data_IF_783019020655
#
_entry.id   IF_783019020655
#
_cell.length_a   1.000
_cell.length_b   1.000
_cell.length_c   1.000
_cell.angle_alpha   90.00
_cell.angle_beta   90.00
_cell.angle_gamma   90.00
#
_symmetry.space_group_name_H-M   'P 1'
#
loop_
_entity.id
_entity.type
_entity.pdbx_description
1 polymer ?
#
# COMPACT_ATOMS: atom_id res chain seq x y z
N UNK A 1 18.13 4.45 -5.13
CA UNK A 1 17.30 3.06 -4.78
C UNK A 1 15.88 2.92 -5.48
N UNK A 2 15.97 1.90 -6.19
CA UNK A 2 14.67 1.35 -7.31
C UNK A 2 13.83 0.46 -6.49
N UNK A 3 12.67 0.62 -6.26
CA UNK A 3 11.41 0.11 -5.57
C UNK A 3 11.28 -1.09 -6.80
N UNK A 4 11.10 -2.19 -6.65
CA UNK A 4 10.52 -3.68 -7.23
C UNK A 4 9.03 -3.21 -6.40
N UNK A 5 8.25 -2.32 -6.16
CA UNK A 5 6.79 -2.78 -5.87
C UNK A 5 5.56 -2.23 -7.16
N UNK A 6 4.71 -3.44 -6.99
CA UNK A 6 3.92 -3.41 -7.97
C UNK A 6 3.29 -1.63 -8.13
N UNK A 7 2.46 -0.45 -8.36
CA UNK A 7 1.67 0.54 -8.56
C UNK A 7 0.52 0.66 -7.85
N UNK A 8 -0.09 0.93 -6.91
CA UNK A 8 -0.91 1.11 -5.85
C UNK A 8 -1.79 1.45 -7.27
N UNK A 9 -3.01 0.05 -7.04
CA UNK A 9 -3.68 0.13 -8.03
C UNK A 9 -4.76 0.95 -7.50
N UNK A 10 -5.60 1.71 -7.80
CA UNK A 10 -6.87 2.72 -7.86
C UNK A 10 -7.93 2.16 -8.02
N UNK A 11 -8.87 1.73 -7.26
CA UNK A 11 -9.77 1.17 -7.69
C UNK A 11 -10.77 1.26 -6.47
N UNK A 12 -11.95 2.17 -7.00
CA UNK A 12 -13.59 1.73 -6.80
C UNK A 12 -14.16 2.80 -6.85
N UNK A 13 -15.46 3.07 -7.84
CA UNK A 13 -16.02 4.01 -8.34
C UNK A 13 -17.05 3.67 -7.18
N UNK A 14 -17.49 4.99 -7.03
CA UNK A 14 -18.71 5.67 -6.10
C UNK A 14 -19.96 5.25 -7.23
N UNK A 15 -20.79 4.43 -7.01
CA UNK A 15 -22.39 4.98 -7.34
C UNK A 15 -23.36 4.98 -6.23
N UNK A 16 -24.32 5.90 -6.37
CA UNK A 16 -25.34 6.19 -5.65
C UNK A 16 -26.41 5.00 -5.62
N UNK A 17 -26.68 5.51 -4.15
CA UNK A 17 -28.13 4.67 -4.14
C UNK A 17 -28.98 5.40 -3.02
N UNK A 18 -30.79 5.56 -3.52
CA UNK A 18 -31.30 6.51 -3.24
C UNK A 18 -32.04 5.67 -1.80
N UNK A 19 -32.52 7.00 -1.18
CA UNK A 19 -33.25 6.37 0.11
C UNK A 19 -34.44 5.47 0.18
N UNK A 20 -34.98 4.19 0.67
CA UNK A 20 -36.08 3.79 0.70
C UNK A 20 -36.42 2.81 2.42
N UNK A 21 -37.76 3.50 2.91
CA UNK A 21 -37.83 3.31 4.59
C UNK A 21 -37.90 2.11 4.25
N UNK A 22 -38.34 0.85 5.41
CA UNK A 22 -39.24 -0.43 5.88
C UNK A 22 -38.79 -1.22 6.92
N UNK A 23 -39.27 -0.44 7.70
CA UNK A 23 -39.12 -1.55 9.39
C UNK A 23 -39.66 -2.92 9.24
N UNK A 24 -39.39 -4.13 9.91
CA UNK A 24 -39.61 -5.24 10.82
C UNK A 24 -39.22 -6.20 10.77
N UNK A 25 -39.28 -6.71 12.28
CA UNK A 25 -38.07 -7.61 13.07
C UNK A 25 -38.75 -9.24 12.95
N UNK A 26 -37.51 -10.21 12.79
CA UNK A 26 -37.44 -11.40 13.50
C UNK A 26 -36.52 -12.30 13.72
N UNK A 27 -36.64 -13.12 14.94
CA UNK A 27 -35.27 -13.65 15.77
C UNK A 27 -35.80 -14.95 14.85
N UNK A 28 -34.82 -16.22 15.89
CA UNK A 28 -33.59 -17.27 15.04
C UNK A 28 -33.98 -18.49 14.83
N UNK A 29 -33.77 -19.36 14.08
CA UNK A 29 -33.53 -21.15 14.44
C UNK A 29 -33.01 -22.11 13.14
N UNK A 30 -31.85 -22.45 13.43
CA UNK A 30 -31.33 -23.60 12.94
C UNK A 30 -29.63 -22.62 11.70
N UNK A 31 -28.74 -23.63 12.36
CA UNK A 31 -28.33 -24.99 12.45
C UNK A 31 -27.34 -25.83 11.23
N UNK A 32 -26.44 -25.59 11.55
CA UNK A 32 -25.61 -25.78 10.15
C UNK A 32 -24.46 -25.60 10.31
N UNK A 33 -23.50 -27.08 10.39
CA UNK A 33 -22.04 -27.21 10.99
C UNK A 33 -21.05 -26.87 9.67
N UNK A 34 -20.50 -25.81 9.88
CA UNK A 34 -19.32 -25.57 8.07
C UNK A 34 -18.13 -25.29 9.00
N UNK A 35 -17.18 -26.17 8.85
CA UNK A 35 -15.58 -26.04 8.84
C UNK A 35 -15.08 -24.49 8.19
N UNK A 36 -15.20 -23.53 9.00
CA UNK A 36 -14.05 -22.13 8.69
C UNK A 36 -13.62 -21.67 9.98
N UNK A 37 -12.18 -21.84 9.07
CA UNK A 37 -10.93 -20.83 10.08
C UNK A 37 -11.67 -20.23 11.27
N UNK A 38 -11.18 -20.55 12.21
CA UNK A 38 -11.26 -19.34 13.49
C UNK A 38 -10.54 -18.36 13.29
N UNK A 39 -10.90 -17.25 12.91
CA UNK A 39 -11.16 -15.97 13.10
C UNK A 39 -11.47 -15.36 14.72
N UNK A 40 -10.59 -14.47 15.45
CA UNK A 40 -11.68 -14.60 16.76
C UNK A 40 -12.79 -13.52 16.15
N UNK A 41 -14.04 -13.87 16.63
CA UNK A 41 -15.17 -13.79 16.35
C UNK A 41 -15.38 -11.98 17.48
N UNK A 42 -14.10 -12.14 18.21
CA UNK A 42 -14.39 -10.41 18.75
C UNK A 42 -13.68 -9.37 17.98
N UNK A 43 -14.18 -7.59 18.45
CA UNK A 43 -13.93 -6.89 17.12
C UNK A 43 -12.24 -6.95 18.13
N UNK A 44 -11.33 -6.70 17.04
CA UNK A 44 -9.73 -6.16 17.19
C UNK A 44 -9.68 -5.14 17.85
N UNK A 45 -8.63 -5.30 19.08
CA UNK A 45 -8.65 -3.73 19.92
C UNK A 45 -6.96 -3.34 20.12
N UNK A 46 -7.03 -2.36 20.52
CA UNK A 46 -5.23 -2.00 20.24
C UNK A 46 -4.85 -3.12 21.49
N UNK A 47 -5.33 -3.12 22.67
CA UNK A 47 -4.61 -4.52 23.74
C UNK A 47 -4.27 -5.36 23.06
N UNK A 48 -5.43 -6.18 22.21
CA UNK A 48 -4.71 -7.61 21.63
C UNK A 48 -3.44 -7.56 20.42
N UNK A 49 -3.52 -5.83 20.01
CA UNK A 49 -2.20 -6.28 19.52
C UNK A 49 -1.40 -6.36 19.75
N UNK A 50 -1.01 -5.12 20.68
CA UNK A 50 -0.36 -5.04 22.01
C UNK A 50 0.48 -6.40 22.05
N UNK A 51 -0.22 -7.33 22.71
CA UNK A 51 -0.18 -8.84 22.93
C UNK A 51 0.53 -9.33 22.01
N UNK A 52 0.53 -9.54 20.91
CA UNK A 52 0.79 -10.31 19.79
C UNK A 52 2.63 -10.45 19.67
N UNK A 53 3.22 -11.46 19.86
CA UNK A 53 4.85 -11.96 19.85
C UNK A 53 5.17 -12.24 18.53
N UNK A 54 4.88 -12.20 17.42
CA UNK A 54 4.48 -12.76 16.19
C UNK A 54 4.26 -11.58 15.14
N UNK A 55 4.69 -11.74 13.95
CA UNK A 55 3.64 -11.25 13.08
C UNK A 55 2.21 -12.43 11.92
N UNK A 56 1.54 -11.54 12.40
CA UNK A 56 -0.08 -12.17 11.82
C UNK A 56 0.61 -12.71 10.87
N UNK A 57 -0.04 -14.15 10.52
CA UNK A 57 -0.70 -14.67 9.16
C UNK A 57 -1.26 -14.33 8.22
N UNK A 58 -2.23 -13.25 8.40
CA UNK A 58 -2.94 -12.76 7.72
C UNK A 58 -3.93 -11.55 8.42
N UNK A 59 -4.21 -10.71 7.53
CA UNK A 59 -4.99 -9.23 7.78
C UNK A 59 -6.33 -9.55 8.66
N UNK A 60 -5.91 -9.33 9.91
CA UNK A 60 -7.08 -9.09 10.61
C UNK A 60 -8.69 -8.23 10.40
N UNK A 61 -8.41 -7.10 9.20
CA UNK A 61 -9.61 -6.67 9.06
C UNK A 61 -9.42 -6.83 7.49
N UNK A 62 -10.84 -6.86 6.81
CA UNK A 62 -10.90 -6.81 5.74
C UNK A 62 -10.97 -5.13 5.25
N UNK A 63 -10.97 -4.80 3.83
CA UNK A 63 -10.96 -3.38 3.55
C UNK A 63 -12.00 -2.79 3.61
N UNK A 64 -13.47 -2.95 3.73
CA UNK A 64 -14.41 -3.05 3.97
C UNK A 64 -14.86 -1.90 5.19
N UNK A 65 -13.58 -2.56 6.49
CA UNK A 65 -13.79 -2.16 7.71
C UNK A 65 -12.95 -0.63 8.06
N UNK A 66 -12.66 -0.43 6.32
CA UNK A 66 -12.30 1.49 6.44
C UNK A 66 -13.61 2.12 6.10
N UNK A 67 -14.73 2.08 6.77
CA UNK A 67 -16.05 3.23 6.78
C UNK A 67 -15.29 4.51 6.36
N UNK A 68 -14.70 4.59 7.20
CA UNK A 68 -13.95 6.32 7.13
C UNK A 68 -13.21 6.77 6.33
N UNK A 69 -12.87 5.75 5.02
CA UNK A 69 -12.23 6.45 3.97
C UNK A 69 -11.09 6.55 3.64
N UNK A 70 -10.38 6.29 4.63
CA UNK A 70 -8.93 6.89 5.45
C UNK A 70 -8.26 6.75 3.96
N UNK A 71 -7.88 7.31 3.24
CA UNK A 71 -6.53 7.12 2.08
C UNK A 71 -5.16 7.61 2.21
N UNK A 72 -4.22 6.87 2.29
CA UNK A 72 -2.80 7.44 2.35
C UNK A 72 -2.22 7.56 1.46
N UNK A 73 -2.21 9.16 1.06
CA UNK A 73 -1.22 9.44 -0.38
C UNK A 73 -0.75 9.50 -0.65
N UNK A 74 0.51 9.83 0.55
CA UNK A 74 1.86 10.27 0.52
C UNK A 74 2.69 9.43 1.68
N UNK A 75 3.55 8.99 1.60
CA UNK A 75 4.35 8.48 2.49
C UNK A 75 6.06 9.08 2.46
N UNK A 76 6.92 9.79 2.91
CA UNK A 76 7.84 10.02 2.99
C UNK A 76 8.54 9.86 4.61
N UNK A 77 9.96 9.13 4.20
CA UNK A 77 10.82 9.47 5.65
C UNK A 77 12.27 9.80 5.23
N UNK A 78 12.36 10.50 6.42
CA UNK A 78 13.51 11.74 6.35
C UNK A 78 14.67 11.08 7.52
N UNK A 79 15.83 10.88 7.43
CA UNK A 79 17.05 11.05 8.66
C UNK A 79 16.79 12.37 9.18
N UNK A 80 16.26 12.61 10.39
CA UNK A 80 16.57 13.43 10.91
C UNK A 80 17.69 13.93 11.62
N UNK A 81 18.72 13.33 11.76
CA UNK A 81 20.17 14.19 12.12
C UNK A 81 20.62 14.66 10.57
N UNK A 82 20.65 14.36 9.72
CA UNK A 82 21.64 14.59 8.43
C UNK A 82 20.39 15.32 7.55
N UNK A 83 18.91 15.03 7.49
CA UNK A 83 18.09 15.94 6.79
C UNK A 83 17.90 15.37 5.57
N UNK A 84 18.60 13.94 5.11
CA UNK A 84 18.42 13.34 3.98
C UNK A 84 17.22 12.57 3.83
N UNK A 85 16.43 12.84 2.84
CA UNK A 85 15.15 11.78 2.30
C UNK A 85 15.62 10.38 2.00
N UNK A 86 15.21 9.71 2.50
CA UNK A 86 15.82 8.01 2.77
C UNK A 86 14.85 7.34 1.45
N UNK A 87 13.30 8.17 2.19
CA UNK A 87 12.34 7.26 1.29
C UNK A 87 10.98 8.13 0.90
N UNK A 88 10.62 8.33 -0.16
CA UNK A 88 9.67 8.90 -0.66
C UNK A 88 8.14 8.17 -1.94
N UNK A 89 7.49 8.35 -1.39
CA UNK A 89 6.05 7.75 -2.27
C UNK A 89 5.01 8.89 -1.84
N UNK A 90 4.73 8.82 -3.39
CA UNK A 90 3.20 9.49 -3.51
C UNK A 90 2.44 8.84 -4.53
N UNK A 91 0.80 8.56 -4.10
CA UNK A 91 0.21 8.26 -5.37
C UNK A 91 0.11 9.30 -6.37
N UNK A 92 -0.28 9.01 -7.76
CA UNK A 92 -0.15 9.62 -8.72
C UNK A 92 -1.72 10.50 -8.08
N UNK A 93 -1.84 11.88 -8.58
CA UNK A 93 -2.73 12.27 -8.37
C UNK A 93 -3.61 12.68 -9.85
N UNK A 94 -5.42 12.67 -9.36
CA UNK A 94 -5.58 12.73 -11.06
C UNK A 94 -5.29 13.82 -12.39
N UNK A 95 -4.74 14.64 -11.68
CA UNK A 95 -3.81 15.87 -12.06
C UNK A 95 -2.87 15.29 -13.03
N UNK A 96 -1.93 15.00 -12.67
CA UNK A 96 -0.62 14.40 -13.23
C UNK A 96 -0.95 13.44 -14.23
N UNK A 97 -2.31 12.51 -14.54
CA UNK A 97 -3.09 11.79 -15.61
C UNK A 97 -3.29 12.63 -16.79
N UNK A 98 -3.68 14.08 -16.44
CA UNK A 98 -4.00 14.88 -17.55
C UNK A 98 -3.25 15.43 -18.40
N UNK A 99 -2.19 15.83 -17.84
CA UNK A 99 -0.68 16.43 -18.75
C UNK A 99 0.04 15.52 -19.64
N UNK A 100 -0.46 14.39 -20.09
CA UNK A 100 0.51 14.07 -20.73
C UNK A 100 -0.29 13.35 -22.57
N UNK A 101 -1.66 14.09 -22.28
CA UNK A 101 -2.54 13.82 -23.10
C UNK A 101 -2.82 15.17 -24.01
N UNK A 102 -2.65 16.02 -23.76
CA UNK A 102 -2.13 17.42 -24.45
C UNK A 102 -1.41 18.16 -24.97
N UNK A 103 -0.39 17.59 -25.57
CA UNK A 103 0.91 18.19 -26.56
C UNK A 103 0.83 17.76 -27.79
N UNK A 104 0.53 17.62 -29.30
CA UNK A 104 0.21 17.45 -30.00
C UNK A 104 0.20 19.21 -30.85
N UNK A 105 1.16 19.37 -31.60
CA UNK A 105 0.97 20.23 -32.93
C UNK A 105 1.47 21.56 -32.63
N UNK A 106 2.39 22.54 -33.29
CA UNK A 106 2.59 21.78 -34.60
C UNK A 106 4.04 23.09 -34.77
N UNK A 107 5.18 22.70 -35.20
CA UNK A 107 5.78 23.02 -36.89
C UNK A 107 7.29 22.76 -37.50
N UNK A 108 7.18 22.11 -38.97
CA UNK A 108 8.59 21.86 -39.53
C UNK A 108 8.21 23.07 -40.14
N UNK A 109 9.47 23.03 -41.34
CA UNK A 109 10.38 21.99 -42.14
C UNK A 109 11.84 22.28 -42.41
N UNK A 110 11.91 21.58 -43.30
CA UNK A 110 13.27 21.29 -44.40
C UNK A 110 14.29 20.58 -44.31
N UNK A 111 15.09 20.06 -45.05
CA UNK A 111 15.07 19.88 -46.51
C UNK A 111 15.78 18.41 -46.80
N UNK A 112 15.40 18.21 -48.43
CA UNK A 112 15.62 16.62 -49.22
C UNK A 112 17.11 17.37 -49.82
N UNK A 113 17.89 16.47 -50.75
CA UNK A 113 17.33 15.47 -51.34
C UNK A 113 18.59 13.79 -51.30
N UNK A 114 18.13 12.64 -52.05
CA UNK A 114 18.98 12.21 -53.11
C UNK A 114 18.59 11.29 -53.37
N UNK A 115 18.34 9.76 -54.48
CA UNK A 115 18.95 8.67 -55.50
C UNK A 115 18.68 7.62 -54.95
N UNK A 116 17.54 7.33 -55.97
CA UNK A 116 17.91 5.63 -56.60
C UNK A 116 18.39 4.47 -56.39
N UNK A 117 18.03 3.60 -56.11
CA UNK A 117 17.87 2.49 -57.36
C UNK A 117 16.63 1.45 -57.24
N UNK A 118 16.00 1.00 -58.20
CA UNK A 118 15.30 -0.21 -58.89
C UNK A 118 16.04 -1.34 -58.37
N UNK A 119 15.19 -2.27 -57.94
CA UNK A 119 14.85 -3.77 -58.57
C UNK A 119 13.80 -4.83 -58.34
N UNK A 120 13.33 -6.02 -58.78
CA UNK A 120 11.91 -6.51 -58.47
C UNK A 120 12.55 -7.82 -57.87
N UNK A 121 11.82 -8.06 -57.27
CA UNK A 121 10.76 -9.87 -57.50
C UNK A 121 9.94 -10.40 -56.76
N UNK A 122 8.30 -10.54 -57.35
CA UNK A 122 7.75 -11.45 -56.96
C UNK A 122 7.08 -12.23 -55.47
N UNK A 123 6.09 -12.29 -54.97
CA UNK A 123 5.44 -12.90 -54.27
C UNK A 123 4.21 -12.74 -53.21
N UNK A 124 3.00 -13.04 -53.63
CA UNK A 124 1.88 -13.31 -52.97
C UNK A 124 1.46 -14.25 -54.15
N UNK A 125 0.02 -15.10 -53.32
CA UNK A 125 -0.42 -15.04 -51.77
C UNK A 125 -0.76 -16.32 -50.91
N UNK A 126 -0.92 -16.47 -49.68
CA UNK A 126 -2.35 -16.95 -49.48
C UNK A 126 -2.33 -16.54 -47.95
N UNK A 127 -4.30 -16.38 -48.02
CA UNK A 127 -4.93 -15.98 -46.75
C UNK A 127 -5.28 -17.39 -46.08
N UNK A 128 -5.31 -17.54 -44.96
CA UNK A 128 -5.92 -18.76 -43.89
C UNK A 128 -5.52 -17.51 -42.71
N UNK A 129 -6.45 -16.71 -41.70
CA UNK A 129 -8.06 -16.79 -41.22
C UNK A 129 -8.22 -18.16 -40.07
N UNK A 130 -8.36 -17.43 -38.86
CA UNK A 130 -8.48 -17.95 -37.53
C UNK A 130 -7.56 -18.37 -36.78
N UNK A 131 -7.82 -18.02 -35.24
CA UNK A 131 -8.28 -17.31 -34.38
C UNK A 131 -7.40 -16.51 -33.24
N UNK A 132 -7.59 -15.05 -33.10
CA UNK A 132 -7.11 -14.43 -31.76
C UNK A 132 -7.76 -14.73 -30.57
N UNK A 133 -7.52 -16.03 -30.26
CA UNK A 133 -7.92 -16.08 -28.61
C UNK A 133 -7.93 -14.51 -27.49
N UNK A 134 -8.43 -13.79 -27.46
CA UNK A 134 -8.84 -12.53 -27.16
C UNK A 134 -8.68 -13.47 -25.56
N UNK A 135 -7.53 -13.79 -24.92
CA UNK A 135 -7.46 -13.92 -23.56
C UNK A 135 -7.64 -12.35 -22.95
N UNK A 136 -9.12 -12.56 -22.55
CA UNK A 136 -9.89 -11.54 -21.47
C UNK A 136 -8.82 -11.73 -20.60
N UNK A 137 -7.95 -10.93 -19.88
CA UNK A 137 -7.40 -11.24 -18.70
C UNK A 137 -8.72 -10.82 -17.51
N UNK A 138 -8.81 -11.96 -16.78
CA UNK A 138 -10.01 -12.19 -15.57
C UNK A 138 -8.92 -10.86 -14.83
N UNK A 139 -9.17 -9.93 -14.39
CA UNK A 139 -8.78 -9.11 -13.42
C UNK A 139 -9.30 -9.33 -12.20
N UNK A 140 -8.61 -10.67 -11.59
CA UNK A 140 -8.96 -11.27 -10.89
C UNK A 140 -8.44 -9.44 -9.55
N UNK A 141 -9.80 -9.79 -8.89
CA UNK A 141 -9.79 -8.16 -7.63
C UNK A 141 -9.08 -9.05 -7.11
N UNK A 142 -7.58 -8.18 -6.50
CA UNK A 142 -7.62 -8.66 -4.99
C UNK A 142 -7.46 -7.83 -4.07
N UNK A 143 -8.02 -8.58 -3.03
CA UNK A 143 -9.03 -7.02 -2.01
C UNK A 143 -7.91 -7.21 -0.92
N UNK A 144 -6.80 -7.29 -1.45
CA UNK A 144 -5.55 -7.14 -0.44
C UNK A 144 -4.48 -5.46 -1.45
N UNK A 145 -4.89 -5.34 -2.62
CA UNK A 145 -3.85 -4.81 -3.52
C UNK A 145 -3.58 -3.69 -2.72
N UNK A 146 -2.33 -3.31 -2.47
CA UNK A 146 -1.78 -1.97 -1.96
C UNK A 146 -1.62 -2.16 -0.36
N UNK A 147 -1.98 -3.09 0.35
CA UNK A 147 -2.06 -3.46 1.80
C UNK A 147 -0.69 -3.68 2.25
N UNK A 148 0.48 -4.03 1.16
CA UNK A 148 1.27 -4.77 1.17
C UNK A 148 2.68 -3.64 0.73
N UNK A 149 3.39 -3.19 1.79
CA UNK A 149 4.74 -2.79 0.80
C UNK A 149 6.28 -3.33 1.17
N UNK A 150 6.74 -3.73 -0.01
CA UNK A 150 8.41 -4.17 0.04
C UNK A 150 9.37 -2.97 -0.09
N UNK A 151 10.15 -2.88 1.19
CA UNK A 151 11.12 -1.58 1.09
C UNK A 151 12.52 -2.55 1.24
N UNK A 152 13.11 -1.58 0.59
CA UNK A 152 14.74 -1.91 -0.21
C UNK A 152 15.34 -0.67 0.44
N UNK A 153 16.40 -1.01 1.52
CA UNK A 153 17.29 -0.42 2.17
C UNK A 153 18.32 -0.82 1.99
N UNK A 154 19.30 -0.14 2.79
CA UNK A 154 20.99 -0.25 2.83
C UNK A 154 20.81 -0.35 4.11
N UNK A 155 22.23 -0.79 4.12
CA UNK A 155 23.04 -1.70 5.82
C UNK A 155 22.86 -0.22 6.92
N UNK A 156 23.20 0.81 5.91
CA UNK A 156 23.23 2.24 6.84
C UNK A 156 22.26 2.69 7.49
N UNK A 157 20.60 2.36 7.08
CA UNK A 157 19.46 2.52 7.68
C UNK A 157 19.24 1.76 8.75
N UNK A 158 20.03 0.90 9.02
CA UNK A 158 19.97 -0.02 11.11
C UNK A 158 20.93 0.75 11.57
N UNK A 159 21.36 2.04 11.09
CA UNK A 159 22.19 2.72 12.08
C UNK A 159 21.54 3.96 12.41
N UNK A 160 20.54 4.50 11.43
CA UNK A 160 19.55 5.68 12.02
C UNK A 160 19.22 5.48 13.50
N UNK A 161 19.51 6.55 14.13
CA UNK A 161 18.88 7.10 15.56
C UNK A 161 16.89 7.14 15.49
N UNK A 162 17.09 8.21 14.67
CA UNK A 162 15.96 8.67 14.59
C UNK A 162 15.42 8.93 13.42
N UNK A 163 14.50 8.91 12.78
CA UNK A 163 13.87 9.14 11.34
C UNK A 163 12.24 9.56 11.74
N UNK A 164 12.28 10.54 10.73
CA UNK A 164 10.79 11.44 10.71
C UNK A 164 9.98 11.06 9.39
N UNK A 165 8.67 10.10 9.78
CA UNK A 165 8.23 10.12 8.54
C UNK A 165 6.70 10.92 8.37
N UNK A 166 6.64 11.40 7.39
CA UNK A 166 5.31 12.38 7.22
C UNK A 166 4.55 11.46 6.44
N UNK A 167 3.40 11.73 6.26
CA UNK A 167 2.52 10.81 6.00
C UNK A 167 1.21 11.83 5.70
N UNK A 168 0.50 11.64 4.71
CA UNK A 168 -0.55 12.63 3.84
C UNK A 168 -1.51 11.57 3.74
N UNK A 169 -2.52 11.76 4.25
CA UNK A 169 -4.04 10.78 3.81
C UNK A 169 -4.95 12.24 4.04
N UNK A 170 -5.76 10.99 3.47
CA UNK A 170 -7.45 12.11 2.65
C UNK A 170 -8.39 11.43 3.89
N UNK A 171 -9.70 11.83 4.03
CA UNK A 171 -10.67 11.47 5.04
C UNK A 171 -11.86 11.73 4.35
N UNK A 172 -12.63 10.43 4.16
CA UNK A 172 -14.00 10.31 3.29
C UNK A 172 -15.19 11.83 4.38
N UNK A 173 -16.11 11.51 4.19
CA UNK A 173 -17.12 11.81 4.68
C UNK A 173 -17.86 11.77 6.50
N UNK A 174 -17.15 11.00 6.81
CA UNK A 174 -17.38 10.59 8.52
C UNK A 174 -15.66 11.06 9.14
N UNK A 175 -16.13 11.79 10.24
CA UNK A 175 -14.96 12.10 10.93
C UNK A 175 -14.51 11.03 11.80
N UNK A 176 -13.74 11.23 12.08
CA UNK A 176 -12.24 10.33 12.51
C UNK A 176 -11.93 10.66 13.49
N UNK A 177 -12.14 10.06 15.19
CA UNK A 177 -11.32 10.33 16.42
C UNK A 177 -10.81 9.61 16.65
N UNK A 178 -9.90 9.65 17.84
CA UNK A 178 -8.94 8.79 18.34
C UNK A 178 -8.01 7.64 17.46
N UNK A 179 -7.70 8.45 16.53
CA UNK A 179 -7.25 7.75 15.16
C UNK A 179 -5.84 7.22 15.62
N UNK A 180 -5.39 6.18 15.83
CA UNK A 180 -4.54 5.65 16.43
C UNK A 180 -3.59 4.37 15.56
N UNK A 181 -2.35 4.46 15.22
CA UNK A 181 -1.37 3.55 14.77
C UNK A 181 -0.73 2.70 15.60
N UNK A 182 -0.96 1.54 15.43
CA UNK A 182 -0.03 0.51 16.29
C UNK A 182 0.78 -0.29 15.54
N UNK A 183 2.23 0.00 15.31
CA UNK A 183 2.99 -0.58 14.30
C UNK A 183 3.99 -1.60 14.62
N UNK A 184 3.99 -2.65 14.29
CA UNK A 184 4.89 -3.71 15.18
C UNK A 184 5.91 -3.87 14.37
N UNK A 185 7.43 -4.30 14.88
CA UNK A 185 8.48 -4.73 13.73
C UNK A 185 9.03 -6.26 14.28
N UNK A 186 8.97 -7.12 13.84
CA UNK A 186 9.56 -8.22 13.45
C UNK A 186 10.75 -8.79 12.71
N UNK A 187 11.56 -9.34 13.23
CA UNK A 187 12.71 -10.07 12.76
C UNK A 187 12.52 -11.66 12.69
N UNK A 188 12.63 -13.02 11.91
CA UNK A 188 12.48 -14.09 12.46
C UNK A 188 11.53 -14.21 13.56
N UNK A 189 10.18 -13.79 13.84
CA UNK A 189 9.30 -14.21 15.21
C UNK A 189 9.69 -13.16 16.38
N UNK A 190 10.80 -12.80 16.53
CA UNK A 190 11.17 -11.93 17.24
C UNK A 190 11.27 -11.09 17.36
N UNK A 191 10.10 -9.81 18.38
CA UNK A 191 9.58 -8.23 17.96
C UNK A 191 10.88 -7.48 18.38
N UNK A 192 11.47 -6.45 17.40
CA UNK A 192 12.24 -5.37 17.27
C UNK A 192 11.72 -4.48 18.31
N UNK A 193 10.77 -3.32 17.89
CA UNK A 193 10.03 -2.45 18.46
C UNK A 193 8.44 -2.31 18.23
N UNK A 194 7.92 -2.23 19.07
CA UNK A 194 6.30 -1.26 18.96
C UNK A 194 6.27 0.49 18.48
N UNK A 195 6.16 0.54 17.61
CA UNK A 195 5.34 2.26 17.48
C UNK A 195 4.07 2.15 18.11
N UNK A 196 3.57 3.00 18.67
CA UNK A 196 2.34 3.74 18.82
C UNK A 196 1.89 4.92 19.18
N UNK A 197 1.21 5.67 18.02
CA UNK A 197 1.04 6.74 17.17
C UNK A 197 -0.13 7.34 17.42
N UNK A 198 -0.67 8.47 18.08
CA UNK A 198 -1.98 9.00 18.15
C UNK A 198 -2.28 9.76 17.06
N UNK A 199 -3.11 9.90 16.32
CA UNK A 199 -2.80 11.34 15.22
C UNK A 199 -4.07 12.78 15.62
N UNK A 200 -4.68 11.77 16.42
CA UNK A 200 -5.97 12.60 16.88
C UNK A 200 -7.26 12.78 16.08
N UNK A 201 -7.94 13.88 16.07
CA UNK A 201 -9.21 14.09 15.22
C UNK A 201 -8.55 14.26 13.70
N UNK A 202 -9.57 13.63 13.11
CA UNK A 202 -9.36 14.10 11.33
C UNK A 202 -10.31 14.58 10.94
N UNK A 203 -10.31 15.73 10.66
CA UNK A 203 -11.88 16.42 9.66
C UNK A 203 -12.17 15.46 8.89
N UNK A 204 -13.92 15.84 8.30
CA UNK A 204 -14.58 14.85 7.26
C UNK A 204 -14.02 15.77 6.14
N UNK A 205 -14.18 15.48 5.15
CA UNK A 205 -13.99 15.83 3.85
C UNK A 205 -12.10 16.58 3.12
N UNK A 206 -11.67 15.95 4.58
CA UNK A 206 -9.76 16.64 4.81
C UNK A 206 -9.13 16.01 3.68
N UNK A 207 -7.48 17.20 3.42
CA UNK A 207 -6.41 16.19 3.40
C UNK A 207 -5.54 16.77 4.65
N UNK A 208 -5.02 15.77 5.90
CA UNK A 208 -4.12 15.77 6.36
C UNK A 208 -3.00 15.15 6.68
N UNK A 209 -2.18 15.69 7.22
CA UNK A 209 -0.68 15.45 7.29
C UNK A 209 -0.28 15.25 8.65
N UNK A 210 0.27 14.17 9.34
CA UNK A 210 0.89 14.21 10.27
C UNK A 210 2.79 13.60 9.90
N UNK A 211 3.44 14.05 11.01
CA UNK A 211 4.67 13.60 10.83
C UNK A 211 5.36 13.00 12.16
N UNK A 212 5.23 11.31 12.38
CA UNK A 212 5.84 10.67 13.43
C UNK A 212 7.70 10.67 13.38
N UNK A 213 7.52 10.52 14.36
CA UNK A 213 9.36 10.71 15.07
C UNK A 213 9.71 9.05 15.71
N UNK A 214 10.25 8.07 14.28
CA UNK A 214 10.80 7.08 15.04
C UNK A 214 11.91 7.02 15.47
N UNK A 215 11.99 6.71 16.87
CA UNK A 215 13.35 6.45 17.32
C UNK A 215 13.42 5.05 17.66
N UNK A 216 14.65 4.49 16.73
CA UNK A 216 15.04 3.43 16.57
C UNK A 216 15.65 2.72 17.90
N UNK A 217 15.01 0.97 17.98
CA UNK A 217 16.12 0.30 19.22
C UNK A 217 17.83 0.30 18.32
N UNK A 218 18.26 0.25 19.57
CA UNK A 218 20.01 -0.07 19.67
C UNK A 218 19.90 -1.85 19.25
N UNK A 219 20.03 -2.06 18.39
CA UNK A 219 20.10 -3.35 17.56
C UNK A 219 21.54 -3.83 17.75
N UNK A 220 21.97 -5.01 18.34
CA UNK A 220 23.31 -5.21 18.33
C UNK A 220 23.91 -5.80 17.14
N UNK A 221 25.20 -5.70 16.60
CA UNK A 221 26.23 -5.94 15.32
C UNK A 221 25.87 -7.26 14.58
N UNK A 222 25.44 -8.29 15.89
CA UNK A 222 25.06 -9.63 15.06
C UNK A 222 24.26 -9.64 14.63
N UNK A 223 22.98 -9.06 15.17
CA UNK A 223 21.82 -9.37 14.74
C UNK A 223 21.49 -7.94 13.27
N UNK A 224 22.09 -6.85 13.57
CA UNK A 224 22.51 -6.49 12.46
C UNK A 224 22.93 -6.86 10.98
N UNK A 225 23.76 -7.90 11.29
CA UNK A 225 24.06 -8.59 10.17
C UNK A 225 23.46 -9.78 9.85
N UNK A 226 22.81 -10.76 10.80
CA UNK A 226 21.79 -11.12 10.22
C UNK A 226 20.51 -10.74 9.71
N UNK A 227 20.13 -9.54 9.59
CA UNK A 227 18.95 -9.03 9.28
C UNK A 227 19.75 -8.39 7.81
N UNK A 228 20.66 -8.24 7.55
CA UNK A 228 21.93 -7.96 6.30
C UNK A 228 21.68 -8.72 5.48
N UNK A 229 21.76 -9.94 6.04
CA UNK A 229 21.93 -11.49 5.44
C UNK A 229 21.05 -12.07 4.86
N UNK A 230 19.60 -11.82 5.97
CA UNK A 230 18.10 -12.58 5.37
C UNK A 230 16.87 -11.55 5.63
N UNK A 231 17.23 -10.93 3.86
CA UNK A 231 16.10 -9.85 3.18
C UNK A 231 14.83 -10.61 3.44
N UNK A 232 14.00 -9.76 3.73
CA UNK A 232 12.43 -10.07 3.80
C UNK A 232 12.10 -10.54 5.19
N UNK A 233 13.38 -10.94 5.79
CA UNK A 233 12.63 -11.86 7.04
C UNK A 233 12.55 -10.78 8.33
N UNK A 234 12.85 -9.52 7.90
CA UNK A 234 12.21 -8.62 8.57
C UNK A 234 11.30 -8.25 8.47
N UNK A 235 9.75 -7.97 9.19
CA UNK A 235 8.23 -7.73 8.35
C UNK A 235 7.72 -6.95 9.48
N UNK A 236 6.79 -6.53 9.06
CA UNK A 236 6.03 -5.90 10.10
C UNK A 236 4.42 -5.63 9.98
N UNK A 237 3.55 -5.18 10.77
CA UNK A 237 2.50 -5.17 11.21
C UNK A 237 1.78 -3.91 11.75
N UNK A 238 1.04 -2.70 10.48
CA UNK A 238 0.55 -1.61 11.50
C UNK A 238 -0.44 -1.60 10.83
N UNK A 239 -1.31 -1.32 12.13
CA UNK A 239 -2.44 -1.46 12.80
C UNK A 239 -3.07 -0.33 13.13
N UNK A 240 -4.24 0.23 12.44
CA UNK A 240 -5.12 1.57 12.50
C UNK A 240 -6.11 1.34 13.01
N UNK A 241 -6.45 2.21 14.10
CA UNK A 241 -7.57 2.27 15.29
C UNK A 241 -8.26 3.48 15.02
N UNK A 242 -10.04 3.49 15.20
CA UNK A 242 -10.65 4.30 15.17
C UNK A 242 -11.53 4.24 16.58
N UNK A 243 -11.42 5.04 17.71
CA UNK A 243 -12.49 4.77 18.75
C UNK A 243 -12.02 3.23 18.84
N UNK A 244 -11.13 3.01 19.15
CA UNK A 244 -10.15 1.28 19.53
C UNK A 244 -10.83 0.74 18.68
N UNK A 245 -11.20 0.45 17.53
CA UNK A 245 -11.88 -0.29 16.85
C UNK A 245 -11.06 -0.58 15.35
N UNK A 246 -10.12 -1.82 14.98
CA UNK A 246 -9.86 -1.86 14.13
C UNK A 246 -10.16 -1.45 12.74
N UNK A 247 -9.73 -0.53 11.76
CA UNK A 247 -10.09 -0.26 10.68
C UNK A 247 -9.42 -0.30 9.17
N UNK A 248 -8.47 -0.32 9.37
CA UNK A 248 -7.22 -0.73 8.63
C UNK A 248 -5.76 -1.82 9.22
N UNK A 249 -5.68 -2.70 8.35
CA UNK A 249 -3.89 -3.13 8.33
C UNK A 249 -3.21 -3.65 7.17
N UNK A 250 -2.06 -2.64 8.02
CA UNK A 250 -1.31 -3.29 6.36
C UNK A 250 -0.08 -3.66 6.87
N UNK A 251 0.55 -4.02 5.74
CA UNK A 251 1.51 -5.20 5.97
C UNK A 251 3.40 -4.73 5.32
N UNK A 252 4.15 -5.09 5.85
CA UNK A 252 5.49 -4.40 4.88
C UNK A 252 6.65 -5.69 4.95
N UNK A 253 7.64 -5.49 4.61
CA UNK A 253 8.94 -6.65 4.43
C UNK A 253 10.29 -5.85 4.13
N UNK A 254 11.05 -6.26 4.92
CA UNK A 254 12.12 -5.40 4.39
C UNK A 254 13.43 -5.94 4.21
N UNK A 255 13.83 -5.68 3.34
CA UNK A 255 15.52 -5.89 3.00
C UNK A 255 16.85 -4.66 3.17
N UNK A 256 17.44 -4.87 4.08
CA UNK A 256 18.74 -4.07 3.92
C UNK A 256 20.11 -4.35 3.62
N UNK A 257 20.25 -5.11 2.13
CA UNK A 257 21.26 -5.37 2.01
C UNK A 257 21.46 -4.49 0.39
N UNK A 258 20.48 -3.48 0.50
CA UNK A 258 21.02 -2.10 -0.60
C UNK A 258 20.64 -2.70 -2.32
N UNK A 259 20.29 -3.88 -2.33
CA UNK A 259 19.92 -4.72 -3.42
C UNK A 259 20.88 -5.28 -4.65
N UNK A 260 21.64 -5.93 -3.69
CA UNK A 260 22.96 -6.88 -4.04
C UNK A 260 22.27 -7.92 -3.63
#
# INVERSE_FOLDING_TARGET
MSVVGKKLSSSIAAQDAQEGSGAATGTPSGGGSSTGTTGPTSPITPDYVLQLNKITDDYLCTPDANIYEIDFTRFKIRDLESGAVLFEIAKPSLSDITHTAAGSDSSKPSKEPGAANEEASSGAPSATTGERGTEEAEETFEPNAGRYVRYQFTPQFLKLKTVGATVEFTVGSKSVKNFRMIERHFFKDRLLKTFDFEFGYCIPFSKNTCEHIYEFPTIPPDLVNEMIQHPFETRSDSFYFVDGCLVMHNKADYAYNGGL
#
